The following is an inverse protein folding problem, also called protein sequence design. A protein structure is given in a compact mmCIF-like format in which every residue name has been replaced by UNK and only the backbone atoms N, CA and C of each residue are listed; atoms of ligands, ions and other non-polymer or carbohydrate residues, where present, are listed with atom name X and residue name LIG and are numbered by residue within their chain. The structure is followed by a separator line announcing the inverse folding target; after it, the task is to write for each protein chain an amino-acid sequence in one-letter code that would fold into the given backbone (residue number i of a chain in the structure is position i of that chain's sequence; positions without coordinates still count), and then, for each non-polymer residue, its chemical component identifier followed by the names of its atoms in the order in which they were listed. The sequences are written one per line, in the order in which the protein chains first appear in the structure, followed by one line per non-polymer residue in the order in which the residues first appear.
data_IF_070380410026
#
_entry.id   IF_070380410026
#
_cell.length_a   1.000
_cell.length_b   1.000
_cell.length_c   1.000
_cell.angle_alpha   90.00
_cell.angle_beta   90.00
_cell.angle_gamma   90.00
#
_symmetry.space_group_name_H-M   'P 1'
#
loop_
_entity.id
_entity.type
_entity.pdbx_description
1 polymer ?
#
# COMPACT_ATOMS: atom_id res chain seq x y z
N UNK A 1 22.34 -17.75 12.91
CA UNK A 1 21.75 -16.86 12.38
C UNK A 1 21.58 -16.35 11.31
N UNK A 2 20.39 -16.64 10.50
CA UNK A 2 20.09 -15.95 9.64
C UNK A 2 20.08 -14.56 9.67
N UNK A 3 21.03 -13.55 8.88
CA UNK A 3 20.64 -12.18 9.09
C UNK A 3 19.39 -11.73 8.09
N UNK A 4 18.72 -11.02 8.90
CA UNK A 4 17.14 -10.78 8.64
C UNK A 4 17.38 -9.35 7.61
N UNK A 5 16.99 -9.00 6.99
CA UNK A 5 16.34 -7.46 6.06
C UNK A 5 15.77 -6.48 7.26
N UNK A 6 16.23 -5.38 6.64
CA UNK A 6 14.98 -4.03 7.41
C UNK A 6 14.19 -3.30 6.28
N UNK A 7 13.31 -3.40 6.90
CA UNK A 7 11.88 -2.43 5.87
C UNK A 7 12.69 -0.86 6.52
N UNK A 8 12.49 0.14 5.38
CA UNK A 8 12.41 1.50 5.83
C UNK A 8 11.05 1.81 5.69
N UNK A 9 10.37 2.33 7.12
CA UNK A 9 9.27 3.20 6.88
C UNK A 9 9.24 3.99 5.70
N UNK A 10 8.22 4.35 4.99
CA UNK A 10 8.10 5.47 3.77
C UNK A 10 6.38 6.34 4.20
N UNK A 11 6.46 7.24 3.53
CA UNK A 11 5.09 8.17 3.69
C UNK A 11 5.30 8.56 2.22
N UNK A 12 4.07 8.79 1.64
CA UNK A 12 3.71 9.29 0.18
C UNK A 12 2.29 10.47 0.39
N UNK A 13 2.28 11.60 -0.01
CA UNK A 13 1.35 12.82 -0.24
C UNK A 13 0.93 12.36 -1.88
N UNK A 14 -0.26 11.87 -1.75
CA UNK A 14 -0.86 12.10 -2.95
C UNK A 14 -1.52 13.25 -3.56
N UNK A 15 -1.07 13.31 -4.78
CA UNK A 15 -1.55 14.55 -5.68
C UNK A 15 -3.50 14.93 -4.68
N UNK A 16 -3.69 16.02 -5.34
CA UNK A 16 -4.82 16.60 -5.12
C UNK A 16 -5.76 16.27 -6.64
N UNK A 17 -6.47 15.61 -6.41
CA UNK A 17 -7.92 15.42 -7.38
C UNK A 17 -9.11 15.93 -7.30
N UNK A 18 -9.73 16.29 -8.26
CA UNK A 18 -11.42 16.41 -7.75
C UNK A 18 -12.33 15.12 -8.40
N UNK A 19 -13.19 14.87 -7.31
CA UNK A 19 -14.26 14.09 -7.22
C UNK A 19 -14.49 13.89 -8.33
N UNK A 20 -14.84 14.63 -9.91
CA UNK A 20 -15.34 14.37 -10.88
C UNK A 20 -14.27 13.53 -11.62
N UNK A 21 -12.70 13.55 -11.22
CA UNK A 21 -12.21 12.38 -11.87
C UNK A 21 -12.55 10.88 -11.36
N UNK A 22 -13.29 10.76 -10.29
CA UNK A 22 -13.63 9.43 -9.90
C UNK A 22 -14.64 8.79 -10.63
N UNK A 23 -14.74 8.45 -11.55
CA UNK A 23 -16.01 7.94 -12.24
C UNK A 23 -16.65 6.53 -11.74
N UNK A 24 -17.70 7.31 -11.24
CA UNK A 24 -18.76 5.95 -10.22
C UNK A 24 -17.92 5.19 -9.56
N UNK A 25 -19.07 4.02 -9.25
CA UNK A 25 -18.72 2.98 -8.39
C UNK A 25 -17.63 2.21 -9.08
N UNK A 26 -16.43 2.17 -7.83
CA UNK A 26 -14.91 1.44 -8.37
C UNK A 26 -14.23 2.25 -9.43
N UNK A 27 -14.15 3.89 -9.61
CA UNK A 27 -13.49 4.65 -10.10
C UNK A 27 -11.95 4.97 -9.30
N UNK A 28 -10.98 5.26 -10.22
CA UNK A 28 -9.73 5.32 -9.29
C UNK A 28 -9.06 6.33 -10.43
N UNK A 29 -8.67 7.18 -9.71
CA UNK A 29 -7.79 8.25 -10.05
C UNK A 29 -6.74 8.20 -9.32
N UNK A 30 -5.75 9.56 -9.75
CA UNK A 30 -4.28 10.19 -9.05
C UNK A 30 -3.46 8.93 -8.50
N UNK A 31 -2.88 8.35 -9.52
CA UNK A 31 -1.78 7.54 -9.04
C UNK A 31 -0.56 7.73 -8.75
N UNK A 32 0.07 7.24 -7.68
CA UNK A 32 1.33 7.95 -7.32
C UNK A 32 2.38 6.27 -6.92
N UNK A 33 3.49 6.88 -7.13
CA UNK A 33 4.42 5.49 -7.01
C UNK A 33 4.78 5.90 -5.36
N UNK A 34 4.88 4.91 -4.45
CA UNK A 34 5.29 4.65 -3.53
C UNK A 34 6.09 3.62 -2.84
N UNK A 35 7.84 4.52 -2.93
CA UNK A 35 9.09 3.17 -2.97
C UNK A 35 9.31 2.87 -1.83
N UNK A 36 9.05 1.73 -0.94
CA UNK A 36 9.82 1.14 0.62
C UNK A 36 10.86 0.46 0.14
N UNK A 37 12.09 0.86 0.90
CA UNK A 37 13.41 0.38 0.92
C UNK A 37 13.37 -0.61 1.74
N UNK A 38 14.11 -1.88 1.14
CA UNK A 38 14.51 -2.87 1.61
C UNK A 38 15.83 -2.70 1.74
N UNK A 39 16.33 -3.44 3.40
CA UNK A 39 18.10 -3.34 3.04
C UNK A 39 18.32 -4.75 3.66
N UNK A 40 18.90 -5.52 2.47
CA UNK A 40 19.19 -6.97 3.05
C UNK A 40 20.76 -7.02 3.47
N UNK A 41 21.46 -7.85 4.39
CA UNK A 41 22.93 -8.12 4.53
C UNK A 41 23.73 -8.80 3.54
N UNK A 42 22.97 -9.51 2.87
CA UNK A 42 23.39 -10.54 1.55
C UNK A 42 22.33 -10.98 0.74
N UNK A 43 22.81 -11.53 -0.34
CA UNK A 43 21.77 -12.43 -1.17
C UNK A 43 21.18 -13.57 -0.64
N UNK A 44 20.32 -14.11 -1.34
CA UNK A 44 19.90 -15.31 -1.32
C UNK A 44 19.09 -15.10 -0.25
N UNK A 45 18.78 -14.62 0.70
CA UNK A 45 17.37 -14.63 1.56
C UNK A 45 15.91 -14.25 0.85
N UNK A 46 15.63 -15.49 1.58
CA UNK A 46 14.24 -15.79 0.54
C UNK A 46 12.97 -14.86 1.46
N UNK A 47 12.67 -14.10 0.72
CA UNK A 47 11.63 -12.69 1.57
C UNK A 47 10.12 -13.25 1.27
N UNK A 48 9.43 -13.62 1.79
CA UNK A 48 7.86 -13.45 1.82
C UNK A 48 7.41 -11.70 2.27
N UNK A 49 6.36 -11.56 1.39
CA UNK A 49 5.81 -9.72 2.25
C UNK A 49 4.34 -10.12 2.45
N UNK A 50 3.98 -9.79 3.13
CA UNK A 50 2.20 -9.22 3.11
C UNK A 50 2.06 -7.77 3.45
N UNK A 51 0.84 -6.96 3.34
CA UNK A 51 0.16 -5.97 3.52
C UNK A 51 -0.84 -5.98 4.35
N UNK A 52 -0.94 -5.30 5.61
CA UNK A 52 -1.78 -4.80 5.85
C UNK A 52 -2.14 -3.38 6.27
N UNK A 53 -3.75 -3.83 6.57
CA UNK A 53 -4.37 -2.20 6.93
C UNK A 53 -3.88 -2.16 8.51
N UNK A 54 -3.60 -1.04 8.15
CA UNK A 54 -3.28 -0.61 10.03
C UNK A 54 -4.33 -0.31 10.69
N UNK A 55 -5.63 0.28 10.33
CA UNK A 55 -6.92 0.42 10.99
C UNK A 55 -7.65 -0.36 11.51
N UNK A 56 -7.45 -1.72 9.82
CA UNK A 56 -8.29 -2.55 10.05
C UNK A 56 -7.78 -4.02 9.79
N UNK A 57 -6.73 -4.28 10.91
CA UNK A 57 -6.16 -5.73 10.18
C UNK A 57 -6.68 -7.29 9.50
N UNK A 58 -7.99 -7.11 10.15
CA UNK A 58 -8.96 -8.17 9.37
C UNK A 58 -9.29 -7.90 7.79
N UNK A 59 -9.15 -6.62 7.87
CA UNK A 59 -9.98 -6.52 6.22
C UNK A 59 -8.96 -7.20 5.23
N UNK A 60 -9.80 -8.02 3.81
CA UNK A 60 -9.18 -8.65 3.43
C UNK A 60 -9.19 -8.32 1.34
N UNK A 61 -9.45 -6.63 1.49
CA UNK A 61 -9.92 -5.93 0.21
C UNK A 61 -8.08 -5.49 0.20
N UNK A 62 -8.24 -4.88 -0.81
CA UNK A 62 -7.22 -3.73 -1.39
C UNK A 62 -6.98 -1.85 -1.36
N UNK A 63 -8.25 -1.45 -0.60
CA UNK A 63 -8.55 -0.36 0.19
C UNK A 63 -8.64 -0.15 1.51
N UNK A 64 -7.73 0.70 1.65
CA UNK A 64 -7.24 1.53 3.37
C UNK A 64 -8.39 2.21 3.87
N UNK A 65 -8.58 1.62 5.14
CA UNK A 65 -9.56 2.27 6.06
C UNK A 65 -9.20 3.94 6.28
N UNK A 66 -9.83 4.52 5.88
CA UNK A 66 -9.10 5.80 6.22
C UNK A 66 -8.79 5.85 7.92
N UNK A 67 -7.98 6.84 8.25
CA UNK A 67 -7.37 7.56 9.63
C UNK A 67 -8.35 8.62 10.28
N UNK A 68 -8.76 8.07 11.25
CA UNK A 68 -9.95 8.64 12.29
C UNK A 68 -10.23 10.33 12.29
N UNK A 69 -8.80 10.77 11.87
CA UNK A 69 -8.73 12.30 11.28
C UNK A 69 -8.85 12.84 10.02
N UNK A 70 -9.32 11.68 9.08
CA UNK A 70 -9.37 11.96 7.59
C UNK A 70 -10.94 12.46 7.83
N UNK A 71 -11.23 13.31 6.82
CA UNK A 71 -12.78 13.84 7.12
C UNK A 71 -13.55 13.59 5.52
N UNK A 72 -12.74 13.15 4.41
CA UNK A 72 -13.64 13.08 2.90
C UNK A 72 -14.09 11.45 3.19
N UNK A 73 -15.15 10.93 2.57
CA UNK A 73 -16.31 10.07 2.61
C UNK A 73 -16.57 9.60 0.90
N UNK A 74 -17.43 8.65 0.98
CA UNK A 74 -16.86 8.06 -0.46
C UNK A 74 -16.01 7.54 -0.81
N UNK A 75 -14.84 7.72 -0.70
CA UNK A 75 -13.52 7.44 -0.86
C UNK A 75 -12.32 6.82 -0.40
N UNK A 76 -11.68 5.76 -0.73
CA UNK A 76 -10.51 5.43 -0.01
C UNK A 76 -9.03 5.38 -0.71
N UNK A 77 -7.74 4.74 0.15
CA UNK A 77 -6.52 4.95 -0.73
C UNK A 77 -6.62 3.76 -1.38
N UNK A 78 -6.03 2.97 -2.11
CA UNK A 78 -5.97 1.74 -2.80
C UNK A 78 -4.17 1.84 -3.25
N UNK A 79 -3.88 0.64 -2.27
CA UNK A 79 -1.89 0.27 -3.08
C UNK A 79 -2.28 -0.43 -3.72
N UNK A 80 -1.36 -0.97 -4.71
CA UNK A 80 -1.01 -1.58 -5.73
C UNK A 80 -0.01 -2.32 -6.11
N UNK A 81 0.55 -3.29 -6.39
CA UNK A 81 2.16 -3.91 -6.83
C UNK A 81 2.09 -4.33 -8.02
N UNK A 82 2.70 -3.54 -9.21
CA UNK A 82 2.81 -4.34 -10.66
C UNK A 82 1.66 -3.77 -11.24
N UNK A 83 0.66 -2.87 -11.44
CA UNK A 83 -0.90 -2.44 -11.70
C UNK A 83 -1.70 -3.46 -11.21
N UNK A 84 -1.49 -4.13 -10.29
CA UNK A 84 -2.41 -4.82 -9.77
C UNK A 84 -3.00 -4.59 -7.70
N UNK A 85 -3.93 -4.67 -7.86
CA UNK A 85 -4.38 -4.33 -6.20
C UNK A 85 -3.97 -4.91 -5.64
N UNK A 86 -3.44 -5.11 -4.21
CA UNK A 86 -2.76 -5.39 -3.41
C UNK A 86 -3.72 -6.24 -2.39
N UNK A 87 -3.83 -7.47 -2.02
CA UNK A 87 -4.76 -8.29 -1.40
C UNK A 87 -4.51 -8.54 -0.03
N UNK A 88 -5.06 -7.36 1.06
CA UNK A 88 -4.31 -7.55 2.54
C UNK A 88 -4.42 -8.86 3.21
N UNK A 89 -3.27 -9.40 3.98
CA UNK A 89 -2.89 -10.65 4.69
C UNK A 89 -3.21 -11.64 3.92
N UNK A 90 -2.49 -11.46 2.13
CA UNK A 90 -2.18 -11.69 1.69
C UNK A 90 -0.38 -12.10 1.24
N UNK A 91 -0.01 -12.95 1.38
CA UNK A 91 1.32 -13.50 1.16
C UNK A 91 2.18 -13.10 -0.14
N UNK A 92 2.55 -13.25 -0.53
CA UNK A 92 3.93 -12.96 -1.86
C UNK A 92 5.25 -13.22 -1.61
N UNK A 93 6.22 -13.90 -2.26
CA UNK A 93 6.91 -14.06 -2.37
C UNK A 93 7.82 -12.65 -3.29
N UNK A 94 8.55 -12.22 -2.42
CA UNK A 94 9.32 -10.92 -3.37
C UNK A 94 10.60 -11.87 -3.87
N UNK A 95 10.95 -13.05 -3.56
CA UNK A 95 11.69 -13.66 -4.21
C UNK A 95 13.33 -13.60 -3.56
N UNK A 96 14.18 -13.87 -3.94
CA UNK A 96 15.32 -14.27 -3.46
C UNK A 96 16.04 -12.89 -3.51
N UNK A 97 16.75 -12.25 -2.22
CA UNK A 97 16.80 -10.64 -2.11
C UNK A 97 18.58 -11.23 -2.77
N UNK A 98 18.64 -9.61 -3.19
CA UNK A 98 20.24 -9.45 -4.06
C UNK A 98 21.19 -9.03 -3.22
N UNK A 99 20.52 -9.04 -2.08
CA UNK A 99 21.43 -7.91 -0.83
C UNK A 99 21.42 -6.78 -1.06
N UNK A 100 22.13 -5.99 -0.04
CA UNK A 100 22.33 -4.55 0.11
C UNK A 100 20.89 -3.83 0.08
N UNK A 101 20.94 -2.32 -1.18
CA UNK A 101 19.09 -2.03 -1.18
C UNK A 101 18.49 -2.74 -1.94
N UNK A 102 17.46 -2.53 -1.88
CA UNK A 102 15.99 -3.39 -2.77
C UNK A 102 14.78 -2.07 -2.78
N UNK A 103 14.77 -2.19 -3.72
CA UNK A 103 13.53 -0.71 -4.04
C UNK A 103 11.84 -1.54 -4.29
N UNK A 104 11.24 -1.46 -3.42
CA UNK A 104 9.48 -2.27 -3.58
C UNK A 104 8.82 -1.08 -3.91
N UNK A 105 8.89 -1.23 -5.26
CA UNK A 105 7.60 -0.42 -5.77
C UNK A 105 6.52 -0.92 -5.19
N UNK A 106 5.55 0.18 -5.05
CA UNK A 106 3.67 0.57 -4.86
C UNK A 106 3.79 1.38 -5.70
N UNK A 107 2.59 1.21 -5.97
CA UNK A 107 1.53 2.52 -6.11
C UNK A 107 0.62 2.52 -5.60
N UNK A 108 -0.21 4.38 -5.06
CA UNK A 108 -1.24 4.64 -4.20
C UNK A 108 -2.33 5.02 -5.26
N UNK A 109 -3.38 5.38 -5.32
CA UNK A 109 -4.28 5.87 -6.08
C UNK A 109 -5.52 6.15 -4.92
N UNK A 110 -6.61 6.86 -5.73
CA UNK A 110 -7.55 6.93 -4.75
C UNK A 110 -8.92 6.30 -5.77
N UNK A 111 -9.91 5.56 -4.58
CA UNK A 111 -10.81 4.57 -5.22
C UNK A 111 -11.91 4.51 -4.65
N UNK A 112 -12.84 5.09 -5.13
CA UNK A 112 -14.90 5.66 -4.93
C UNK A 112 -15.21 4.19 -4.67
N UNK A 113 -15.74 4.33 -3.32
CA UNK A 113 -16.01 3.36 -2.51
C UNK A 113 -17.43 3.53 -2.56
N UNK A 114 -18.13 4.99 -2.40
CA UNK A 114 -19.66 5.40 -2.62
C UNK A 114 -20.42 5.89 -3.41
N UNK A 115 -21.81 6.20 -3.46
CA UNK A 115 -22.38 6.48 -4.40
C UNK A 115 -22.11 8.40 -4.74
N UNK A 116 -22.15 8.63 -3.11
CA UNK A 116 -21.43 9.90 -3.33
C UNK A 116 -20.02 9.90 -2.46
N UNK A 117 -19.36 11.07 -3.11
CA UNK A 117 -18.02 11.69 -2.93
C UNK A 117 -17.96 13.44 -2.04
N UNK A 118 -17.65 12.57 -0.64
CA UNK A 118 -17.59 14.03 -0.11
C UNK A 118 -16.26 14.43 0.52
N UNK A 119 -15.92 15.95 -0.41
CA UNK A 119 -14.31 16.32 -0.55
C UNK A 119 -13.87 16.39 0.75
N UNK A 120 -12.40 16.39 0.98
CA UNK A 120 -11.81 16.68 2.42
C UNK A 120 -10.16 15.68 2.49
N UNK A 121 -9.79 15.92 3.25
CA UNK A 121 -8.40 15.04 3.49
C UNK A 121 -9.03 13.97 3.53
N UNK A 122 -7.74 12.79 3.12
CA UNK A 122 -7.88 11.64 3.30
C UNK A 122 -6.31 10.83 3.44
N UNK A 123 -6.45 10.26 4.90
CA UNK A 123 -5.06 9.55 5.10
C UNK A 123 -5.39 7.68 5.13
N UNK A 124 -4.46 6.87 4.67
CA UNK A 124 -4.51 5.28 4.44
C UNK A 124 -3.16 5.04 5.36
N UNK A 125 -2.90 4.02 5.97
CA UNK A 125 -2.23 3.22 6.81
C UNK A 125 -2.31 2.46 6.96
N UNK A 126 -0.49 1.65 5.95
CA UNK A 126 -0.75 0.25 5.78
C UNK A 126 0.71 -0.32 6.62
N UNK A 127 0.76 -1.64 7.18
CA UNK A 127 1.52 -2.40 7.31
C UNK A 127 2.57 -3.42 6.66
N UNK A 128 3.28 -3.10 6.14
CA UNK A 128 3.84 -4.06 5.19
C UNK A 128 4.61 -5.17 6.20
N UNK A 129 4.70 -6.39 6.42
CA UNK A 129 5.76 -7.58 6.66
C UNK A 129 6.07 -8.15 6.25
N UNK A 130 7.33 -8.61 6.30
CA UNK A 130 9.08 -9.21 5.45
C UNK A 130 8.57 -10.53 6.32
N UNK A 131 8.35 -11.65 5.98
CA UNK A 131 8.93 -12.83 6.74
C UNK A 131 10.00 -13.77 5.96
N UNK A 132 11.23 -13.93 6.44
CA UNK A 132 12.21 -15.00 6.48
C UNK A 132 11.86 -16.03 6.47
N UNK A 133 12.79 -16.66 5.52
CA UNK A 133 12.66 -18.05 5.28
C UNK A 133 14.35 -18.40 5.15
#
# INVERSE_FOLDING_TARGET
MAPACTLSDTSAVLDVISADALAGAGGTAGEKPVVVVMRCPGPGVTVDLSLADANDPAATGSALRPTADSDASGVRIELLRGGQPVQFGQRWGHGQSIGGTEDLEFTARYLRTGPDVVPGDIKGEAVLTADYR
#
